data_IF_042977335015
#
_entry.id   IF_042977335015
#
_cell.length_a   1.000
_cell.length_b   1.000
_cell.length_c   1.000
_cell.angle_alpha   90.00
_cell.angle_beta   90.00
_cell.angle_gamma   90.00
#
_symmetry.space_group_name_H-M   'P 1'
#
loop_
_entity.id
_entity.type
_entity.pdbx_description
1 polymer ?
#
# COMPACT_ATOMS: atom_id res chain seq x y z
N UNK A 1 18.08 -2.45 14.69
CA UNK A 1 17.72 -1.85 13.87
C UNK A 1 16.42 -1.21 13.82
N UNK A 2 16.62 0.25 13.69
CA UNK A 2 15.04 0.59 13.81
C UNK A 2 14.58 1.18 12.35
N UNK A 3 14.07 0.82 11.72
CA UNK A 3 13.10 0.38 10.38
C UNK A 3 12.87 1.79 10.22
N UNK A 4 13.24 2.95 9.51
CA UNK A 4 12.70 3.96 9.09
C UNK A 4 11.30 4.07 7.99
N UNK A 5 10.12 4.07 9.59
CA UNK A 5 9.10 4.35 8.48
C UNK A 5 8.98 5.29 7.47
N UNK A 6 8.84 4.81 6.51
CA UNK A 6 8.90 6.44 5.31
C UNK A 6 7.42 6.16 5.20
N UNK A 7 7.01 7.45 5.16
CA UNK A 7 5.25 7.41 4.88
C UNK A 7 5.21 6.59 3.63
N UNK A 8 3.69 5.83 3.54
CA UNK A 8 3.02 5.39 2.44
C UNK A 8 3.33 5.95 0.92
N UNK A 9 2.60 7.52 0.73
CA UNK A 9 2.39 8.24 -0.01
C UNK A 9 4.02 8.35 -0.20
N UNK A 10 4.85 8.84 0.67
CA UNK A 10 6.38 8.87 -0.76
C UNK A 10 6.89 7.92 -0.73
N UNK A 11 6.62 6.83 -0.18
CA UNK A 11 7.37 5.35 -1.55
C UNK A 11 6.34 5.43 -2.82
N UNK A 12 5.20 5.27 -2.93
CA UNK A 12 4.01 5.31 -3.58
C UNK A 12 4.60 6.60 -4.70
N UNK A 13 4.98 7.68 -4.59
CA UNK A 13 4.76 8.82 -5.48
C UNK A 13 6.40 8.11 -6.22
N UNK A 14 7.54 8.05 -5.26
CA UNK A 14 9.00 7.57 -5.87
C UNK A 14 8.58 6.37 -6.85
N UNK A 15 7.79 5.64 -6.32
CA UNK A 15 7.54 4.63 -7.87
C UNK A 15 6.77 5.08 -8.93
N UNK A 16 5.64 5.82 -8.91
CA UNK A 16 5.39 6.46 -10.29
C UNK A 16 6.36 7.23 -10.28
N UNK A 17 7.27 8.32 -10.05
CA UNK A 17 7.78 8.72 -10.50
C UNK A 17 9.36 7.82 -11.21
N UNK A 18 9.54 6.84 -10.74
CA UNK A 18 10.46 6.00 -11.37
C UNK A 18 10.11 5.51 -12.61
N UNK A 19 8.80 4.60 -12.59
CA UNK A 19 7.95 3.91 -13.77
C UNK A 19 7.55 5.36 -14.96
N UNK A 20 7.52 6.58 -14.23
CA UNK A 20 7.60 8.04 -15.34
C UNK A 20 9.25 7.93 -16.33
N UNK A 21 10.12 7.22 -15.70
CA UNK A 21 11.66 7.18 -15.97
C UNK A 21 12.85 7.60 -15.54
N UNK A 22 11.88 8.44 -14.16
CA UNK A 22 13.45 8.59 -13.21
C UNK A 22 14.07 7.74 -13.02
N UNK A 23 15.24 8.14 -12.77
CA UNK A 23 16.33 6.69 -12.25
C UNK A 23 16.27 6.54 -10.84
N UNK A 24 16.37 5.53 -10.19
CA UNK A 24 16.37 5.37 -9.11
C UNK A 24 17.86 6.24 -8.06
N UNK A 25 19.20 6.48 -8.69
CA UNK A 25 19.90 7.19 -7.88
C UNK A 25 19.56 8.93 -8.14
N UNK A 26 19.01 9.26 -9.39
CA UNK A 26 18.12 10.72 -8.72
C UNK A 26 17.20 10.70 -7.33
N UNK A 27 16.19 9.68 -7.94
CA UNK A 27 15.28 9.51 -6.94
C UNK A 27 16.26 9.43 -5.00
N UNK A 28 16.54 9.01 -5.01
CA UNK A 28 17.44 8.48 -3.71
C UNK A 28 17.79 10.17 -3.13
N UNK A 29 18.74 10.39 -4.34
CA UNK A 29 19.70 11.71 -3.85
C UNK A 29 18.57 12.94 -3.58
N UNK A 30 17.06 13.26 -4.06
CA UNK A 30 16.72 14.07 -4.04
C UNK A 30 15.70 14.10 -3.20
N UNK A 31 15.14 12.61 -2.59
CA UNK A 31 14.33 12.57 -1.49
C UNK A 31 15.24 11.98 -0.16
N UNK A 32 16.31 12.25 0.04
CA UNK A 32 16.90 11.58 1.09
C UNK A 32 17.17 10.27 1.53
N UNK A 33 16.73 9.02 0.68
CA UNK A 33 16.80 7.94 0.77
C UNK A 33 17.48 6.73 0.06
N UNK A 34 17.95 5.99 0.76
CA UNK A 34 18.97 5.48 0.16
C UNK A 34 18.25 4.18 -1.30
N UNK A 35 18.94 4.05 -2.21
CA UNK A 35 18.86 3.72 -3.69
C UNK A 35 18.39 2.25 -3.42
N UNK A 36 19.11 1.18 -2.41
CA UNK A 36 18.56 -0.21 -1.72
C UNK A 36 16.98 -0.35 -0.90
N UNK A 37 16.88 1.15 -0.02
CA UNK A 37 14.97 1.01 0.21
C UNK A 37 14.63 1.31 -1.03
N UNK A 38 15.18 2.27 -2.11
CA UNK A 38 14.04 2.54 -3.53
C UNK A 38 13.87 0.73 -4.48
N UNK A 39 15.33 -0.30 -4.30
CA UNK A 39 14.87 -1.30 -5.53
C UNK A 39 14.04 -2.10 -4.31
N UNK A 40 13.90 -2.10 -3.33
CA UNK A 40 13.23 -2.95 -2.34
C UNK A 40 12.02 -3.05 -2.26
N UNK A 41 11.60 -1.62 -2.38
CA UNK A 41 9.84 -1.06 -3.05
C UNK A 41 9.60 -1.59 -4.10
N UNK A 42 10.82 -1.28 -5.31
CA UNK A 42 10.16 -1.97 -6.44
C UNK A 42 10.07 -3.25 -6.39
N UNK A 43 10.98 -3.85 -5.83
CA UNK A 43 10.77 -5.25 -5.63
C UNK A 43 9.07 -5.42 -5.11
N UNK A 44 9.23 -4.88 -3.92
CA UNK A 44 7.51 -5.52 -3.36
C UNK A 44 6.56 -4.82 -4.27
N UNK A 45 6.95 -3.62 -5.56
CA UNK A 45 5.64 -3.08 -6.22
C UNK A 45 5.71 -4.28 -7.49
N UNK A 46 6.56 -4.92 -8.09
CA UNK A 46 6.38 -5.34 -9.16
C UNK A 46 5.85 -6.78 -8.94
N UNK A 47 4.25 -6.76 -9.70
CA UNK A 47 3.26 -8.09 -10.00
C UNK A 47 4.47 -9.02 -9.43
N UNK A 48 3.61 -10.12 -8.72
CA UNK A 48 3.99 -11.33 -8.86
C UNK A 48 4.36 -11.87 -10.31
N UNK A 49 4.90 -12.66 -11.04
CA UNK A 49 4.55 -13.28 -12.71
C UNK A 49 3.43 -14.43 -12.40
N UNK A 50 3.29 -15.25 -11.23
CA UNK A 50 2.49 -16.31 -11.36
C UNK A 50 1.07 -15.56 -11.35
N UNK A 51 0.59 -14.32 -10.07
CA UNK A 51 -0.47 -14.19 -9.62
C UNK A 51 -0.88 -13.06 -10.10
N UNK A 52 -0.08 -11.99 -11.18
CA UNK A 52 -0.11 -11.12 -12.30
C UNK A 52 -0.63 -10.01 -11.27
N UNK A 53 -0.70 -9.92 -9.34
CA UNK A 53 -1.00 -9.34 -8.84
C UNK A 53 0.46 -8.04 -7.83
N UNK A 54 0.35 -6.85 -7.84
CA UNK A 54 1.54 -6.30 -7.15
C UNK A 54 0.65 -6.56 -5.49
N UNK A 55 1.99 -6.20 -4.50
CA UNK A 55 1.88 -6.03 -3.33
C UNK A 55 0.83 -4.87 -3.09
N UNK A 56 0.65 -3.95 -4.02
CA UNK A 56 -0.07 -2.33 -3.72
C UNK A 56 -1.68 -2.81 -4.13
N UNK A 57 -1.63 -3.92 -5.04
CA UNK A 57 -3.21 -4.20 -5.37
C UNK A 57 -3.52 -5.14 -4.38
N UNK A 58 -2.73 -6.05 -3.68
CA UNK A 58 -2.86 -6.91 -2.24
C UNK A 58 -3.21 -5.66 -1.02
N UNK A 59 -2.50 -4.80 -1.16
CA UNK A 59 -2.84 -3.72 0.37
C UNK A 59 -4.14 -3.18 0.04
N UNK A 60 -4.53 -2.98 -1.05
CA UNK A 60 -5.69 -2.38 -1.80
C UNK A 60 -6.54 -3.13 -1.31
N UNK A 61 -6.81 -4.44 -1.63
CA UNK A 61 -7.62 -5.34 -1.67
C UNK A 61 -8.17 -5.30 0.20
N UNK A 62 -6.99 -5.64 0.96
CA UNK A 62 -7.05 -5.72 2.20
C UNK A 62 -7.56 -4.38 2.47
N UNK A 63 -7.56 -3.31 2.52
CA UNK A 63 -8.45 -2.09 3.23
C UNK A 63 -10.14 -2.23 2.79
N UNK A 64 -9.83 -2.23 1.24
CA UNK A 64 -11.46 -2.36 1.09
C UNK A 64 -12.38 -3.64 1.74
N UNK A 65 -11.47 -4.77 2.26
CA UNK A 65 -11.89 -6.07 2.69
C UNK A 65 -12.50 -5.52 4.03
N UNK A 66 -11.60 -4.94 4.79
CA UNK A 66 -11.32 -3.88 5.61
C UNK A 66 -12.88 -3.25 6.19
N UNK A 67 -13.01 -2.29 5.20
CA UNK A 67 -13.59 -1.24 4.90
C UNK A 67 -15.67 -2.24 5.11
N UNK A 68 -15.48 -3.26 4.15
CA UNK A 68 -16.77 -3.89 4.07
C UNK A 68 -16.81 -4.56 4.98
N UNK A 69 -15.78 -5.31 5.23
CA UNK A 69 -16.04 -5.85 7.28
C UNK A 69 -16.71 -4.43 8.48
N UNK A 70 -16.39 -3.66 8.61
CA UNK A 70 -16.83 -2.93 9.44
C UNK A 70 -18.41 -2.22 9.01
N UNK A 71 -18.66 -2.27 7.96
CA UNK A 71 -19.84 -1.70 6.92
C UNK A 71 -20.77 -2.85 7.90
N UNK A 72 -20.74 -4.32 7.23
CA UNK A 72 -21.46 -5.48 7.86
C UNK A 72 -21.52 -5.30 9.16
N UNK A 73 -20.53 -5.03 9.98
CA UNK A 73 -20.77 -5.10 11.68
C UNK A 73 -21.53 -3.88 12.24
N UNK A 74 -21.45 -2.68 11.52
CA UNK A 74 -22.62 -1.56 12.05
C UNK A 74 -24.29 -1.67 11.46
N UNK A 75 -24.17 -2.64 10.20
CA UNK A 75 -25.17 -3.23 9.95
C UNK A 75 -26.22 -4.00 10.77
N UNK A 76 -25.24 -4.82 11.32
CA UNK A 76 -25.72 -6.13 11.96
C UNK A 76 -26.06 -5.74 13.80
N UNK A 77 -25.23 -4.43 14.14
CA UNK A 77 -25.52 -3.86 15.67
C UNK A 77 -27.02 -2.48 15.01
N UNK A 78 -27.38 -2.49 13.71
CA UNK A 78 -28.56 -1.72 13.18
C UNK A 78 -29.48 -2.89 13.63
N UNK A 79 -29.63 -3.98 12.85
CA UNK A 79 -30.64 -4.93 12.73
C UNK A 79 -30.73 -5.24 14.23
N UNK A 80 -29.69 -5.39 15.10
CA UNK A 80 -29.89 -6.07 16.78
C UNK A 80 -30.43 -4.84 17.12
N UNK A 81 -30.36 -3.56 17.13
CA UNK A 81 -31.13 -2.42 18.12
C UNK A 81 -33.14 -2.57 17.65
N UNK A 82 -32.64 -2.72 15.71
CA UNK A 82 -34.11 -2.86 15.91
C UNK A 82 -34.70 -3.90 15.87
N UNK A 83 -34.52 -4.97 16.55
CA UNK A 83 -35.17 -6.46 16.72
C UNK A 83 -35.47 -6.76 18.48
N UNK A 84 -34.60 -5.56 19.16
CA UNK A 84 -34.51 -5.35 20.54
C UNK A 84 -36.00 -4.51 20.92
N UNK A 85 -36.94 -3.93 20.11
CA UNK A 85 -37.93 -3.61 20.26
C UNK A 85 -38.99 -4.66 20.25
#
# INVERSE_FOLDING_TARGET
MMTKQYNQETRELILQLNEQGQSIPSLAREYGISEATIYNWKKEYTPDEETGKSQADIHQMEKEMHRMKQEIDILKKGITLFTKE
#
